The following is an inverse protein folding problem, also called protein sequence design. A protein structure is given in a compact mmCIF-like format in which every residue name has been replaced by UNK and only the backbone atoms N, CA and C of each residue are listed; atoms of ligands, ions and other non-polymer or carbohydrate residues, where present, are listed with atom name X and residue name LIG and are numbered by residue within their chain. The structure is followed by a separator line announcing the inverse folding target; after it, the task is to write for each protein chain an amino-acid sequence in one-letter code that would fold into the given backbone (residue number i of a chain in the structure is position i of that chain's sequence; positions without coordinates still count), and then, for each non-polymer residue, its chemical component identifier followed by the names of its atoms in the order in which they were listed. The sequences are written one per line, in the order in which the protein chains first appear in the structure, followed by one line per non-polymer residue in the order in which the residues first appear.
data_IF_503799778934
#
_entry.id   IF_503799778934
#
_cell.length_a   1.000
_cell.length_b   1.000
_cell.length_c   1.000
_cell.angle_alpha   90.00
_cell.angle_beta   90.00
_cell.angle_gamma   90.00
#
_symmetry.space_group_name_H-M   'P 1'
#
loop_
_entity.id
_entity.type
_entity.pdbx_description
1 polymer ?
#
# COMPACT_ATOMS: atom_id res chain seq x y z
N UNK A 1 12.19 2.44 7.62
CA UNK A 1 11.88 1.51 9.17
C UNK A 1 10.50 2.25 9.18
N UNK A 2 9.49 1.29 9.52
CA UNK A 2 8.01 1.85 10.44
C UNK A 2 8.59 1.28 11.76
N UNK A 3 7.49 2.41 12.90
CA UNK A 3 7.51 1.51 13.93
C UNK A 3 6.07 2.07 14.62
N UNK A 4 5.05 1.37 15.39
CA UNK A 4 3.87 1.05 15.85
C UNK A 4 3.54 0.61 17.06
N UNK A 5 3.12 1.15 17.84
CA UNK A 5 2.88 0.64 19.39
C UNK A 5 1.91 -0.80 19.33
N UNK A 6 1.07 -0.78 17.77
CA UNK A 6 0.06 -1.53 17.78
C UNK A 6 -0.77 -1.85 19.21
N UNK A 7 -0.97 -0.74 20.01
CA UNK A 7 -2.19 -1.10 20.78
C UNK A 7 -3.55 -1.12 21.12
N UNK A 8 -4.05 -0.96 19.29
CA UNK A 8 -5.76 -0.76 19.44
C UNK A 8 -5.46 -2.27 18.88
N UNK A 9 -5.04 -3.15 18.61
CA UNK A 9 -5.10 -4.24 17.69
C UNK A 9 -6.00 -5.32 18.51
N UNK A 10 -5.88 -5.21 19.74
CA UNK A 10 -6.41 -6.26 20.88
C UNK A 10 -6.57 -7.81 20.15
N UNK A 11 -5.41 -8.69 19.78
CA UNK A 11 -5.76 -9.89 19.09
C UNK A 11 -5.57 -10.32 18.65
N UNK A 12 -5.79 -9.07 17.20
CA UNK A 12 -6.00 -9.09 15.92
C UNK A 12 -4.32 -9.56 15.33
N UNK A 13 -4.29 -10.78 14.58
CA UNK A 13 -3.08 -10.53 13.61
C UNK A 13 -1.78 -10.88 14.49
N UNK A 14 -1.98 -11.93 16.20
CA UNK A 14 -0.82 -11.68 17.00
C UNK A 14 0.05 -12.48 16.48
N UNK A 15 -0.29 -13.66 15.50
CA UNK A 15 0.38 -14.75 15.04
C UNK A 15 1.25 -14.28 14.00
N UNK A 16 2.69 -14.64 13.71
CA UNK A 16 3.18 -14.32 12.12
C UNK A 16 3.82 -12.98 12.23
N UNK A 17 4.49 -12.23 11.20
CA UNK A 17 4.54 -11.25 10.84
C UNK A 17 3.93 -10.42 10.40
N UNK A 18 2.35 -10.72 10.07
CA UNK A 18 1.08 -9.60 9.00
C UNK A 18 1.14 -8.82 9.87
N UNK A 19 1.34 -8.16 11.42
CA UNK A 19 1.37 -7.12 12.19
C UNK A 19 1.88 -7.45 13.36
N UNK A 20 3.37 -6.37 13.13
CA UNK A 20 4.84 -6.48 13.88
C UNK A 20 4.82 -4.84 14.43
N UNK A 21 5.69 -5.35 15.52
CA UNK A 21 6.05 -3.11 15.78
C UNK A 21 6.81 -2.60 14.86
N UNK A 22 7.66 -3.05 14.48
CA UNK A 22 9.02 -2.50 13.71
C UNK A 22 8.92 -3.17 12.14
N UNK A 23 8.83 -2.82 10.83
CA UNK A 23 8.67 -3.63 9.73
C UNK A 23 9.50 -2.56 8.51
N UNK A 24 10.07 -2.81 7.30
CA UNK A 24 10.24 -2.14 6.52
C UNK A 24 9.41 -1.60 5.30
N UNK A 25 9.63 -0.95 4.79
CA UNK A 25 8.65 -0.59 3.82
C UNK A 25 8.85 0.48 2.72
N UNK A 26 8.97 0.72 1.53
CA UNK A 26 8.98 1.07 0.47
C UNK A 26 8.00 2.26 0.01
N UNK A 27 8.66 3.17 0.18
CA UNK A 27 6.79 4.24 -0.24
C UNK A 27 7.44 5.21 -1.19
N UNK A 28 6.18 5.49 -2.02
CA UNK A 28 6.21 6.60 -3.10
C UNK A 28 5.85 7.71 -2.76
N UNK A 29 6.46 8.70 -2.97
CA UNK A 29 5.63 10.20 -2.83
C UNK A 29 5.85 11.17 -4.01
N UNK A 30 4.70 12.02 -3.99
CA UNK A 30 4.58 13.16 -5.33
C UNK A 30 4.16 14.05 -4.76
N UNK A 31 4.68 14.95 -5.22
CA UNK A 31 4.07 16.97 -5.28
C UNK A 31 3.76 17.79 -6.33
N UNK A 32 2.59 17.59 -6.73
CA UNK A 32 1.86 17.81 -7.68
C UNK A 32 1.10 19.63 -7.43
N UNK A 33 0.81 19.90 -8.58
CA UNK A 33 0.06 20.76 -8.70
C UNK A 33 -1.74 20.32 -8.31
N UNK A 34 -2.40 21.32 -7.60
CA UNK A 34 -3.63 20.32 -7.31
C UNK A 34 -4.73 20.13 -8.45
N UNK A 35 -4.37 20.84 -9.61
CA UNK A 35 -5.49 19.81 -10.93
C UNK A 35 -4.73 18.90 -11.54
N UNK A 36 -3.45 18.45 -11.09
CA UNK A 36 -2.93 17.01 -11.55
C UNK A 36 -2.97 15.94 -10.63
N UNK A 37 -3.36 16.08 -9.60
CA UNK A 37 -3.33 15.34 -8.33
C UNK A 37 -4.18 14.00 -8.40
N UNK A 38 -5.16 14.05 -8.81
CA UNK A 38 -6.21 13.01 -9.53
C UNK A 38 -5.43 12.05 -10.08
N UNK A 39 -4.91 12.61 -10.87
CA UNK A 39 -4.71 11.79 -12.10
C UNK A 39 -2.83 11.22 -11.75
N UNK A 40 -2.12 11.69 -11.16
CA UNK A 40 -1.20 11.25 -10.52
C UNK A 40 -1.83 10.18 -9.04
N UNK A 41 -2.77 10.76 -8.63
CA UNK A 41 -3.14 9.29 -8.15
C UNK A 41 -3.88 7.76 -8.62
N UNK A 42 -4.45 8.13 -9.87
CA UNK A 42 -4.08 6.87 -10.72
C UNK A 42 -2.88 5.99 -11.20
N UNK A 43 -1.80 7.11 -10.77
CA UNK A 43 -0.47 6.37 -11.51
C UNK A 43 0.13 5.91 -10.32
N UNK A 44 0.13 6.52 -9.05
CA UNK A 44 0.58 5.28 -8.36
C UNK A 44 0.01 4.56 -8.16
N UNK A 45 -1.26 4.25 -8.36
CA UNK A 45 -2.27 3.02 -7.93
C UNK A 45 -1.75 2.18 -9.25
N UNK A 46 -1.53 2.25 -10.51
CA UNK A 46 -1.21 1.51 -11.48
C UNK A 46 0.55 1.42 -11.34
N UNK A 47 1.25 1.94 -10.52
CA UNK A 47 2.36 1.29 -10.32
C UNK A 47 2.57 -0.31 -9.06
N UNK A 48 1.76 0.17 -8.50
CA UNK A 48 1.40 -0.73 -7.30
C UNK A 48 0.63 -2.25 -8.12
N UNK A 49 -0.20 -1.92 -9.03
CA UNK A 49 -0.65 -2.85 -9.68
C UNK A 49 0.10 -3.63 -10.86
N UNK A 50 0.84 -2.68 -11.12
CA UNK A 50 2.18 -3.51 -11.84
C UNK A 50 3.09 -4.53 -10.99
N UNK A 51 3.47 -3.95 -9.95
CA UNK A 51 4.26 -4.61 -9.21
C UNK A 51 3.68 -6.11 -9.01
N UNK A 52 1.88 -6.10 -8.39
CA UNK A 52 1.13 -7.03 -8.00
C UNK A 52 1.39 -8.27 -9.20
N UNK A 53 1.34 -7.34 -10.26
CA UNK A 53 1.05 -8.34 -11.76
C UNK A 53 2.47 -8.83 -11.96
N UNK A 54 3.69 -8.61 -11.59
CA UNK A 54 4.69 -8.98 -12.28
C UNK A 54 5.09 -10.13 -11.04
N UNK A 55 4.36 -10.05 -9.50
CA UNK A 55 5.23 -11.06 -9.12
C UNK A 55 3.76 -12.30 -9.23
N UNK A 56 2.48 -12.14 -9.77
CA UNK A 56 1.74 -12.96 -10.18
C UNK A 56 0.42 -12.61 -9.02
N UNK A 57 0.66 -12.23 -8.10
CA UNK A 57 -0.27 -12.58 -6.80
C UNK A 57 -1.31 -11.87 -7.25
N UNK A 58 -2.48 -13.02 -6.67
CA UNK A 58 -3.88 -12.23 -6.74
C UNK A 58 -4.51 -11.01 -5.96
N UNK A 59 -4.86 -10.46 -6.64
CA UNK A 59 -5.35 -8.88 -5.66
C UNK A 59 -6.88 -8.60 -5.76
N UNK A 60 -7.25 -7.18 -5.32
CA UNK A 60 -8.45 -6.66 -5.40
C UNK A 60 -8.05 -4.94 -5.33
N UNK A 61 -8.17 -4.19 -5.40
CA UNK A 61 -8.53 -2.71 -5.46
C UNK A 61 -9.44 -2.56 -4.28
N UNK A 62 -9.54 -1.41 -3.60
CA UNK A 62 -10.96 -1.41 -2.74
C UNK A 62 -10.33 0.13 -2.60
N UNK A 63 -11.30 0.81 -3.40
CA UNK A 63 -11.94 2.73 -2.88
C UNK A 63 -12.34 2.79 -1.16
N UNK A 64 -11.37 2.97 -0.94
CA UNK A 64 -11.85 3.58 1.04
C UNK A 64 -13.41 4.36 1.05
N UNK A 65 -14.53 3.63 1.70
CA UNK A 65 -14.82 4.74 2.24
C UNK A 65 -14.61 6.19 2.66
N UNK A 66 -15.96 7.01 2.77
CA UNK A 66 -15.18 8.39 3.73
C UNK A 66 -15.29 8.19 5.51
N UNK A 67 -15.84 6.95 5.62
CA UNK A 67 -15.38 6.48 7.16
C UNK A 67 -14.31 5.57 7.80
N UNK A 68 -13.68 4.91 6.79
CA UNK A 68 -12.60 4.42 7.34
C UNK A 68 -11.38 5.42 6.26
N UNK A 69 -11.84 6.94 5.93
CA UNK A 69 -10.36 7.37 5.48
C UNK A 69 -9.58 8.32 6.70
N UNK A 70 -8.31 7.91 6.38
CA UNK A 70 -7.31 9.13 7.85
C UNK A 70 -7.89 10.57 7.52
N UNK A 71 -8.02 11.46 8.58
CA UNK A 71 -8.31 12.73 8.87
C UNK A 71 -7.41 14.20 7.25
N UNK A 72 -6.12 12.77 7.11
CA UNK A 72 -5.14 13.66 5.99
C UNK A 72 -5.85 13.57 4.36
N UNK A 73 -6.38 12.21 4.29
CA UNK A 73 -6.39 11.40 3.29
C UNK A 73 -8.14 11.78 2.49
N UNK A 74 -8.02 13.00 0.98
CA UNK A 74 -9.58 12.79 0.37
C UNK A 74 -9.82 12.03 -0.18
N UNK A 75 -8.99 11.38 -0.95
CA UNK A 75 -9.01 9.67 -1.67
C UNK A 75 -8.25 8.65 -1.13
N UNK A 76 -8.65 7.45 -1.35
CA UNK A 76 -7.62 6.69 -0.96
C UNK A 76 -8.10 4.92 -1.43
N UNK A 77 -7.21 4.59 -1.92
CA UNK A 77 -6.91 2.90 -2.79
C UNK A 77 -6.27 2.33 -1.68
N UNK A 78 -6.85 1.03 -1.13
CA UNK A 78 -6.02 0.06 -0.14
C UNK A 78 -5.84 -1.02 -1.97
N UNK A 79 -4.59 -1.99 -2.11
CA UNK A 79 -4.76 -3.03 -2.45
C UNK A 79 -4.43 -4.26 -1.51
N UNK A 80 -5.60 -5.08 -1.75
CA UNK A 80 -5.39 -5.99 -0.79
C UNK A 80 -5.03 -7.58 -1.63
N UNK A 81 -4.00 -8.36 -1.36
CA UNK A 81 -3.28 -9.40 -1.90
C UNK A 81 -4.60 -10.77 -1.37
N UNK A 82 -4.59 -11.85 -1.98
CA UNK A 82 -4.68 -12.98 -1.66
C UNK A 82 -4.04 -13.53 -0.81
N UNK A 83 -4.28 -13.77 0.47
CA UNK A 83 -3.64 -15.02 1.28
C UNK A 83 -4.19 -16.34 1.54
N UNK A 84 -3.93 -17.52 0.68
CA UNK A 84 -4.83 -19.02 0.81
C UNK A 84 -4.50 -19.34 1.96
N UNK A 85 -3.80 -19.24 2.75
CA UNK A 85 -3.32 -20.20 3.85
C UNK A 85 -4.09 -19.50 5.41
N UNK A 86 -4.44 -18.04 5.21
CA UNK A 86 -4.89 -17.51 6.14
C UNK A 86 -6.60 -18.00 6.36
N UNK A 87 -6.97 -17.90 7.57
CA UNK A 87 -8.27 -18.33 8.03
C UNK A 87 -9.06 -17.48 7.35
N UNK A 88 -10.05 -18.03 6.85
CA UNK A 88 -11.54 -17.01 6.12
C UNK A 88 -12.02 -16.29 7.01
N UNK A 89 -11.88 -14.69 6.69
CA UNK A 89 -12.95 -14.10 7.58
C UNK A 89 -14.50 -14.17 7.78
N UNK A 90 -14.61 -15.19 6.62
CA UNK A 90 -16.28 -15.75 6.96
C UNK A 90 -16.71 -16.96 7.42
N UNK A 91 -15.56 -17.14 8.11
CA UNK A 91 -15.60 -18.13 9.48
C UNK A 91 -15.82 -19.97 8.30
N UNK A 92 -15.67 -20.09 6.97
CA UNK A 92 -16.06 -21.41 6.16
C UNK A 92 -14.71 -21.02 5.23
N UNK A 93 -14.23 -21.66 5.27
CA UNK A 93 -12.75 -21.72 4.11
C UNK A 93 -11.62 -21.66 4.50
N UNK A 94 -10.61 -21.51 3.79
CA UNK A 94 -9.46 -21.04 3.63
C UNK A 94 -8.82 -20.27 2.82
N UNK A 95 -8.17 -18.53 3.49
CA UNK A 95 -8.10 -17.96 2.41
C UNK A 95 -8.18 -16.60 2.65
N UNK A 96 -8.00 -15.17 2.56
CA UNK A 96 -8.73 -14.03 2.94
C UNK A 96 -7.71 -13.16 2.02
N UNK A 97 -8.46 -12.11 1.82
CA UNK A 97 -7.58 -10.94 1.40
C UNK A 97 -7.42 -10.15 2.21
N UNK A 98 -6.13 -9.74 2.35
CA UNK A 98 -4.92 -8.88 3.44
C UNK A 98 -4.25 -7.50 2.67
N UNK A 99 -4.80 -6.63 3.02
CA UNK A 99 -4.12 -4.94 2.61
C UNK A 99 -2.63 -5.39 2.31
N UNK A 100 -1.69 -5.13 1.58
CA UNK A 100 -0.27 -5.09 1.27
C UNK A 100 0.23 -3.57 0.92
N UNK A 101 -0.38 -2.88 0.59
CA UNK A 101 -0.29 -1.69 -0.61
C UNK A 101 -1.87 -0.39 -0.13
N UNK A 102 -1.15 1.00 -0.02
CA UNK A 102 -2.35 1.76 0.20
C UNK A 102 -1.51 3.21 -0.26
N UNK A 103 -2.76 3.58 -1.49
CA UNK A 103 -2.45 4.82 -1.67
C UNK A 103 -2.98 5.78 -1.44
N UNK A 104 -2.76 7.42 -0.83
CA UNK A 104 -3.67 8.13 -0.51
C UNK A 104 -3.40 9.79 -1.71
N UNK A 105 -4.74 10.33 -1.83
CA UNK A 105 -4.39 11.85 -2.39
C UNK A 105 -4.80 12.33 -0.54
N UNK A 106 -3.74 13.25 -0.63
CA UNK A 106 -3.66 14.19 0.76
C UNK A 106 -4.33 15.69 0.62
N UNK A 107 -4.50 15.72 -0.70
CA UNK A 107 -4.54 17.72 -1.12
C UNK A 107 -3.22 18.01 -0.72
N UNK A 108 -4.11 19.60 0.26
CA UNK A 108 -3.18 20.42 0.47
C UNK A 108 -3.14 20.26 2.07
N UNK A 109 -3.35 18.67 2.67
CA UNK A 109 -3.42 18.68 4.43
C UNK A 109 -1.94 18.75 4.75
N UNK A 110 -1.19 17.99 4.12
CA UNK A 110 0.09 17.91 4.68
C UNK A 110 0.90 19.36 3.87
N UNK A 111 0.77 19.70 2.98
CA UNK A 111 1.31 20.74 2.26
C UNK A 111 1.54 22.05 2.85
N UNK A 112 0.13 22.55 3.33
CA UNK A 112 -0.47 23.63 4.30
C UNK A 112 0.36 23.57 5.79
N UNK A 113 0.69 22.61 6.43
CA UNK A 113 1.01 22.43 7.33
C UNK A 113 2.88 22.39 7.48
N UNK A 114 2.98 21.86 6.60
CA UNK A 114 5.18 22.37 6.13
C UNK A 114 5.37 23.24 5.30
N UNK A 115 4.50 24.42 5.17
CA UNK A 115 4.72 25.29 3.97
C UNK A 115 5.18 25.07 2.92
N UNK A 116 4.72 23.60 2.26
CA UNK A 116 5.41 23.41 0.78
C UNK A 116 4.36 24.14 -0.35
N UNK A 117 5.17 24.92 -0.94
CA UNK A 117 4.18 25.66 -2.22
C UNK A 117 5.24 25.56 -3.22
N UNK A 118 4.16 26.08 -4.44
CA UNK A 118 5.00 26.66 -5.59
C UNK A 118 4.61 28.14 -6.20
N UNK A 119 5.05 28.39 -6.92
CA UNK A 119 4.69 29.51 -7.68
C UNK A 119 4.17 29.48 -8.98
N UNK A 120 2.99 29.57 -8.68
CA UNK A 120 2.08 29.42 -9.52
C UNK A 120 2.37 30.30 -11.04
N UNK A 121 2.73 29.91 -12.41
CA UNK A 121 2.98 30.53 -13.37
C UNK A 121 1.92 31.77 -13.59
N UNK A 122 1.16 31.46 -13.43
CA UNK A 122 0.02 32.30 -14.01
C UNK A 122 -1.00 33.43 -13.08
N UNK A 123 -0.62 33.11 -11.78
CA UNK A 123 -0.69 34.32 -11.17
C UNK A 123 0.17 34.64 -11.17
N UNK A 124 1.38 34.51 -10.20
CA UNK A 124 2.28 34.71 -9.79
C UNK A 124 2.79 35.06 -8.21
N UNK A 125 1.39 33.40 -7.59
CA UNK A 125 0.90 33.74 -6.48
C UNK A 125 1.67 32.25 -5.90
N UNK A 126 2.52 32.24 -4.80
CA UNK A 126 3.07 30.89 -4.12
C UNK A 126 1.47 30.28 -3.70
N UNK A 127 1.13 29.14 -4.14
CA UNK A 127 0.26 28.37 -3.58
C UNK A 127 0.60 26.86 -3.11
N UNK A 128 -0.41 26.39 -2.24
CA UNK A 128 0.08 24.62 -1.67
C UNK A 128 0.44 23.75 -2.84
N UNK A 129 1.05 23.24 -2.69
CA UNK A 129 1.05 22.07 -3.74
C UNK A 129 -0.09 20.98 -3.27
N UNK A 130 -0.22 19.82 -4.19
CA UNK A 130 -1.42 18.52 -3.65
C UNK A 130 -0.08 17.35 -3.22
N UNK A 131 -0.44 16.53 -1.73
CA UNK A 131 0.73 15.69 -1.71
C UNK A 131 -0.07 14.38 -1.85
N UNK A 132 0.55 13.88 -2.31
CA UNK A 132 0.40 11.74 -2.13
C UNK A 132 1.18 11.17 -2.16
N UNK A 133 0.62 10.14 -1.21
CA UNK A 133 1.99 8.70 -1.38
C UNK A 133 1.43 7.46 -1.53
N UNK A 134 2.29 6.84 -1.65
CA UNK A 134 1.62 5.03 -2.12
C UNK A 134 2.89 4.28 -1.66
N UNK A 135 2.29 3.46 -1.04
CA UNK A 135 3.17 2.06 -0.29
C UNK A 135 3.58 0.99 -1.86
N UNK A 136 4.85 0.90 -2.16
CA UNK A 136 5.10 0.60 -3.15
C UNK A 136 5.50 -1.06 -2.60
N UNK A 137 6.15 -1.28 -1.18
CA UNK A 137 6.27 -2.65 -0.56
C UNK A 137 6.13 -2.21 1.19
N UNK A 138 5.27 -2.98 1.43
CA UNK A 138 5.24 -4.03 3.14
C UNK A 138 5.67 -4.89 2.97
N UNK A 139 7.36 -4.60 3.12
CA UNK A 139 7.98 -6.08 2.95
C UNK A 139 7.64 -7.38 3.72
N UNK A 140 7.08 -7.11 4.97
CA UNK A 140 6.89 -8.74 5.41
C UNK A 140 5.41 -9.06 5.27
N UNK A 141 4.48 -8.23 4.48
CA UNK A 141 3.49 -8.77 3.96
C UNK A 141 3.21 -9.70 2.90
N UNK A 142 4.30 -8.71 2.05
CA UNK A 142 4.68 -9.30 0.15
C UNK A 142 5.40 -10.07 0.46
N UNK A 143 6.26 -10.82 1.57
CA UNK A 143 7.22 -11.82 1.94
C UNK A 143 6.11 -13.19 2.22
N UNK A 144 4.67 -12.43 2.76
CA UNK A 144 3.80 -13.63 3.26
C UNK A 144 3.13 -14.06 1.76
N UNK A 145 2.81 -12.67 1.14
CA UNK A 145 2.10 -12.84 -0.21
C UNK A 145 2.63 -13.79 -1.18
N UNK A 146 3.89 -13.93 -1.39
CA UNK A 146 5.04 -14.75 -2.54
C UNK A 146 4.82 -15.89 -1.93
N UNK A 147 4.89 -16.31 -0.22
CA UNK A 147 5.14 -17.48 -0.08
C UNK A 147 4.38 -18.07 0.00
N UNK A 148 2.89 -17.89 0.27
CA UNK A 148 1.65 -18.90 0.22
C UNK A 148 1.19 -18.60 -1.05
N UNK A 149 1.24 -18.06 -1.83
CA UNK A 149 0.73 -18.30 -2.99
C UNK A 149 2.21 -18.57 -4.26
N UNK A 150 3.02 -19.01 -3.90
CA UNK A 150 4.45 -19.71 -4.76
C UNK A 150 4.72 -21.05 -3.71
N UNK A 151 4.57 -21.37 -2.99
CA UNK A 151 4.85 -22.62 -2.34
C UNK A 151 4.12 -23.55 -2.90
N UNK A 152 5.24 -24.97 -2.97
CA UNK A 152 5.20 -26.13 -4.06
C UNK A 152 4.24 -27.48 -3.05
N UNK A 153 3.74 -28.07 -3.43
CA UNK A 153 3.59 -29.65 -2.81
C UNK A 153 4.41 -30.22 -1.67
N UNK A 154 6.09 -29.81 -2.57
CA UNK A 154 7.13 -30.45 -1.61
C UNK A 154 7.52 -29.32 -0.48
N UNK A 155 6.60 -28.64 -0.50
CA UNK A 155 7.67 -27.36 0.57
C UNK A 155 8.10 -26.30 0.64
N UNK A 156 8.90 -26.23 -0.93
CA UNK A 156 9.47 -25.38 -1.15
C UNK A 156 8.75 -23.74 -1.87
N UNK A 157 9.30 -22.88 -2.35
CA UNK A 157 8.91 -21.80 -3.04
C UNK A 157 9.71 -21.40 -4.11
N UNK A 158 8.16 -21.23 -4.93
CA UNK A 158 8.68 -21.18 -6.57
C UNK A 158 9.15 -19.70 -6.39
N UNK A 159 9.94 -19.15 -6.75
CA UNK A 159 10.69 -17.49 -7.09
C UNK A 159 9.72 -16.99 -8.21
N UNK A 160 9.25 -16.28 -8.15
CA UNK A 160 8.48 -15.20 -9.09
C UNK A 160 9.43 -14.53 -10.18
N UNK A 161 9.40 -14.79 -11.20
CA UNK A 161 9.71 -14.31 -11.99
C UNK A 161 10.94 -13.29 -12.43
N UNK A 162 10.10 -12.34 -11.87
CA UNK A 162 10.26 -10.94 -11.17
C UNK A 162 11.59 -11.33 -10.28
N UNK A 163 11.79 -11.58 -9.55
CA UNK A 163 12.86 -11.71 -8.66
C UNK A 163 13.52 -12.93 -8.77
N UNK A 164 13.97 -13.31 -10.14
CA UNK A 164 14.77 -14.26 -10.23
C UNK A 164 15.95 -13.87 -10.41
N UNK A 165 16.33 -13.00 -11.21
CA UNK A 165 17.51 -12.11 -11.05
C UNK A 165 18.12 -11.60 -10.09
N UNK A 166 17.30 -11.66 -8.86
CA UNK A 166 17.81 -10.93 -7.70
C UNK A 166 18.39 -11.42 -6.46
N UNK A 167 17.71 -12.87 -6.33
CA UNK A 167 17.65 -13.81 -5.16
C UNK A 167 18.86 -15.10 -6.15
N UNK A 168 20.40 -14.78 -5.39
CA UNK A 168 21.34 -16.01 -5.38
C UNK A 168 21.23 -17.01 -4.47
#
# INVERSE_FOLDING_TARGET
SCFRREAGSYGKDTKGILRVHQFDKVEMFSFVKPEDSGQEHEFILSIEEKLMHALGIPYRVLQICTGDLGVQAANKYDIEAWLPGQPSSTGSGRGTYRETHSTSNDTEFQSRRLSIKYKNPATGKNEPVHTLNGTTFAIGRMIIAIMENCQQADGTIKIPPALEGYIR
#
